data_IF_355959397242
#
_entry.id   IF_355959397242
#
_cell.length_a   1.000
_cell.length_b   1.000
_cell.length_c   1.000
_cell.angle_alpha   90.00
_cell.angle_beta   90.00
_cell.angle_gamma   90.00
#
_symmetry.space_group_name_H-M   'P 1'
#
loop_
_entity.id
_entity.type
_entity.pdbx_description
1 polymer ?
#
# COMPACT_ATOMS: atom_id res chain seq x y z
N UNK A 1 49.87 31.63 16.60
CA UNK A 1 49.19 30.35 17.09
C UNK A 1 47.64 30.49 16.22
N UNK A 2 47.61 29.28 16.26
CA UNK A 2 46.10 29.10 15.28
C UNK A 2 44.95 29.09 16.21
N UNK A 3 44.33 30.12 15.72
CA UNK A 3 43.10 30.36 16.40
C UNK A 3 41.63 29.91 15.49
N UNK A 4 41.23 29.42 16.10
CA UNK A 4 40.19 27.89 15.53
C UNK A 4 38.85 28.53 14.53
N UNK A 5 38.88 27.68 13.52
CA UNK A 5 37.79 27.30 12.49
C UNK A 5 36.52 27.41 13.18
N UNK A 6 35.84 27.94 12.78
CA UNK A 6 33.65 27.85 13.07
C UNK A 6 34.16 26.64 12.69
N UNK A 7 33.11 25.36 13.68
CA UNK A 7 32.22 24.28 13.92
C UNK A 7 31.21 24.67 12.67
N UNK A 8 30.64 24.31 11.65
CA UNK A 8 29.58 23.89 10.89
C UNK A 8 29.06 23.06 11.58
N UNK A 9 27.77 23.31 11.50
CA UNK A 9 26.82 22.73 12.12
C UNK A 9 26.15 21.62 11.16
N UNK A 10 26.51 20.35 11.93
CA UNK A 10 25.95 19.12 11.78
C UNK A 10 24.79 18.76 11.69
N UNK A 11 23.87 19.89 11.02
CA UNK A 11 22.39 19.26 10.95
C UNK A 11 21.84 18.38 10.15
N UNK A 12 21.94 16.86 11.03
CA UNK A 12 21.51 15.70 10.38
C UNK A 12 20.43 15.50 10.06
N UNK A 13 20.15 15.32 9.00
CA UNK A 13 18.59 15.28 8.43
C UNK A 13 17.87 14.61 8.59
N UNK A 14 16.97 14.86 9.42
CA UNK A 14 16.25 13.78 9.79
C UNK A 14 15.76 12.60 8.44
N UNK A 15 16.02 11.85 8.32
CA UNK A 15 15.98 10.72 7.66
C UNK A 15 13.92 10.55 8.06
N UNK A 16 13.63 11.19 7.01
CA UNK A 16 11.89 11.42 6.88
C UNK A 16 11.46 9.67 6.24
N UNK A 17 11.37 9.29 7.49
CA UNK A 17 10.67 7.65 6.99
C UNK A 17 9.57 7.65 6.01
N UNK A 18 10.05 7.21 5.09
CA UNK A 18 8.56 6.87 3.99
C UNK A 18 7.72 6.32 4.97
N UNK A 19 6.52 5.79 3.75
CA UNK A 19 5.10 5.06 4.38
C UNK A 19 5.50 3.47 3.04
N UNK A 20 5.29 2.45 3.77
CA UNK A 20 4.96 1.10 2.64
C UNK A 20 3.88 0.53 3.79
N UNK A 21 3.13 -0.08 2.50
CA UNK A 21 1.69 -1.06 3.26
C UNK A 21 1.56 -1.75 2.06
N UNK A 22 1.12 -3.05 2.87
CA UNK A 22 0.57 -3.94 1.38
C UNK A 22 -1.33 -3.75 1.45
N UNK A 23 -1.49 -3.75 0.13
CA UNK A 23 -2.92 -3.62 0.02
C UNK A 23 -3.76 -4.85 -0.37
N UNK A 24 -4.74 -5.49 -0.20
CA UNK A 24 -5.51 -6.60 -0.90
C UNK A 24 -6.76 -6.45 -0.82
N UNK A 25 -7.55 -7.09 -2.12
CA UNK A 25 -8.58 -6.67 -2.82
C UNK A 25 -8.87 -8.36 -2.77
N UNK A 26 -10.08 -8.20 -2.33
CA UNK A 26 -11.12 -9.86 -2.53
C UNK A 26 -12.60 -9.53 -2.75
N UNK A 27 -13.14 -9.88 -3.99
CA UNK A 27 -14.46 -9.84 -3.74
C UNK A 27 -15.26 -10.70 -5.30
N UNK A 28 -16.06 -10.37 -6.21
CA UNK A 28 -16.83 -11.07 -6.91
C UNK A 28 -16.23 -9.87 -8.38
N UNK A 29 -15.99 -10.30 -9.04
CA UNK A 29 -15.29 -9.54 -10.09
C UNK A 29 -16.53 -8.28 -10.74
N UNK A 30 -16.26 -7.32 -10.38
CA UNK A 30 -17.13 -6.20 -11.57
C UNK A 30 -16.04 -5.09 -11.79
N UNK A 31 -16.98 -4.69 -12.42
CA UNK A 31 -16.17 -4.02 -13.71
C UNK A 31 -15.97 -2.14 -13.30
N UNK A 32 -14.62 -2.31 -12.85
CA UNK A 32 -13.95 -1.01 -12.23
C UNK A 32 -13.22 -1.01 -10.63
N UNK A 33 -13.15 -2.19 -10.33
CA UNK A 33 -12.85 -2.29 -9.17
C UNK A 33 -11.47 -1.92 -8.62
N UNK A 34 -10.67 -2.38 -9.39
CA UNK A 34 -9.10 -1.72 -9.40
C UNK A 34 -9.02 -0.26 -9.55
N UNK A 35 -9.75 0.19 -10.80
CA UNK A 35 -9.72 1.62 -10.70
C UNK A 35 -10.26 2.26 -9.44
N UNK A 36 -11.65 2.31 -9.13
CA UNK A 36 -11.46 3.00 -8.18
C UNK A 36 -10.54 2.68 -6.71
N UNK A 37 -10.44 1.42 -6.61
CA UNK A 37 -9.15 1.62 -5.39
C UNK A 37 -7.98 2.24 -5.73
N UNK A 38 -7.41 2.24 -6.72
CA UNK A 38 -6.36 2.76 -7.26
C UNK A 38 -6.74 4.46 -7.20
N UNK A 39 -8.27 4.96 -7.75
CA UNK A 39 -8.24 6.26 -7.70
C UNK A 39 -7.88 6.75 -6.42
N UNK A 40 -8.50 6.24 -5.12
CA UNK A 40 -7.98 6.09 -3.97
C UNK A 40 -7.01 5.90 -3.24
N UNK A 41 -6.12 5.30 -3.57
CA UNK A 41 -4.89 5.21 -3.53
C UNK A 41 -3.99 6.44 -3.72
N UNK A 42 -4.19 6.88 -5.69
CA UNK A 42 -3.93 8.19 -5.87
C UNK A 42 -4.41 9.60 -5.16
N UNK A 43 -5.25 9.38 -4.61
CA UNK A 43 -6.03 10.77 -3.73
C UNK A 43 -5.55 10.96 -2.34
N UNK A 44 -4.28 9.75 -1.99
CA UNK A 44 -3.77 10.11 -0.91
C UNK A 44 -2.29 10.12 -0.93
N UNK A 45 -1.76 10.27 -2.70
CA UNK A 45 -0.84 10.14 -3.16
C UNK A 45 0.04 8.65 -2.72
N UNK A 46 -0.51 8.42 -2.52
CA UNK A 46 0.46 6.20 -2.55
C UNK A 46 0.52 6.24 -3.94
N UNK A 47 1.99 5.96 -4.18
CA UNK A 47 2.81 4.89 -5.12
C UNK A 47 2.07 3.70 -5.25
N UNK A 48 1.98 2.87 -6.00
CA UNK A 48 1.94 1.14 -6.71
C UNK A 48 3.10 1.05 -6.88
N UNK A 49 3.96 0.61 -6.04
CA UNK A 49 5.30 -0.67 -6.66
C UNK A 49 5.26 -1.49 -7.28
N UNK A 50 4.05 -2.28 -6.99
CA UNK A 50 3.74 -3.78 -7.32
C UNK A 50 2.09 -4.02 -7.07
N UNK A 51 1.63 -4.62 -8.11
CA UNK A 51 0.38 -5.13 -7.81
C UNK A 51 -0.06 -6.32 -9.14
N UNK A 52 -0.31 -7.23 -8.64
CA UNK A 52 -0.77 -8.62 -8.66
C UNK A 52 -2.65 -8.68 -9.00
N UNK A 53 -2.65 -8.97 -10.02
CA UNK A 53 -4.07 -9.72 -9.92
C UNK A 53 -4.34 -10.96 -10.50
N UNK A 54 -5.03 -11.67 -9.95
CA UNK A 54 -5.00 -13.18 -10.22
C UNK A 54 -6.82 -13.79 -10.21
N UNK A 55 -7.41 -14.27 -11.20
CA UNK A 55 -8.47 -15.05 -10.79
C UNK A 55 -8.77 -16.40 -10.71
N UNK A 56 -10.00 -16.61 -9.67
CA UNK A 56 -9.85 -17.89 -9.13
C UNK A 56 -11.31 -18.55 -9.90
N UNK A 57 -11.19 -19.57 -10.58
CA UNK A 57 -13.55 -19.91 -10.28
C UNK A 57 -13.16 -20.38 -9.06
N UNK A 58 -14.41 -19.79 -8.47
CA UNK A 58 -15.01 -20.84 -7.34
C UNK A 58 -15.53 -22.39 -7.25
N UNK A 59 -14.86 -23.34 -6.53
CA UNK A 59 -14.73 -24.50 -6.83
C UNK A 59 -15.80 -25.62 -6.82
N UNK A 60 -17.05 -24.41 -6.97
CA UNK A 60 -18.48 -24.90 -6.66
C UNK A 60 -19.61 -23.89 -7.27
N UNK A 61 -19.26 -23.18 -7.51
CA UNK A 61 -19.98 -21.96 -7.62
C UNK A 61 -20.39 -20.85 -8.81
N UNK A 62 -19.90 -21.41 -10.09
CA UNK A 62 -19.58 -20.68 -11.38
C UNK A 62 -19.74 -19.29 -11.16
N UNK A 63 -18.82 -18.37 -10.39
CA UNK A 63 -18.48 -17.31 -10.32
C UNK A 63 -16.97 -17.27 -9.92
N UNK A 64 -16.38 -16.06 -11.21
CA UNK A 64 -14.65 -16.02 -11.09
C UNK A 64 -14.86 -14.67 -9.44
N UNK A 65 -13.88 -15.53 -9.18
CA UNK A 65 -13.07 -14.89 -7.54
C UNK A 65 -12.24 -14.17 -8.09
N UNK A 66 -11.95 -12.10 -8.03
CA UNK A 66 -11.30 -11.20 -8.34
C UNK A 66 -10.26 -10.67 -6.90
N UNK A 67 -9.10 -11.34 -7.08
CA UNK A 67 -7.93 -11.06 -5.90
C UNK A 67 -7.19 -10.14 -6.25
N UNK A 68 -6.85 -9.15 -5.87
CA UNK A 68 -5.30 -8.09 -6.03
C UNK A 68 -4.77 -8.02 -4.98
N UNK A 69 -3.61 -8.11 -5.23
CA UNK A 69 -2.44 -7.95 -4.14
C UNK A 69 -1.83 -6.62 -4.61
N UNK A 70 -1.18 -5.57 -3.83
CA UNK A 70 -0.12 -5.12 -4.31
C UNK A 70 0.38 -4.44 -3.08
N UNK A 71 1.46 -3.93 -3.61
CA UNK A 71 2.35 -2.71 -2.43
C UNK A 71 2.41 -1.26 -2.51
N UNK A 72 2.16 -0.71 -1.98
CA UNK A 72 2.13 0.72 -2.29
C UNK A 72 3.38 1.57 -1.43
N UNK A 73 3.63 2.82 -1.83
CA UNK A 73 4.70 3.18 -0.92
C UNK A 73 4.41 4.92 -1.25
N UNK A 74 4.82 5.61 0.15
CA UNK A 74 4.87 6.84 -0.04
C UNK A 74 6.11 7.65 0.32
N UNK A 75 6.88 8.51 -0.60
CA UNK A 75 7.95 9.06 -0.56
C UNK A 75 8.23 10.35 0.27
N UNK A 76 9.20 10.03 1.37
CA UNK A 76 9.29 11.47 2.32
C UNK A 76 9.59 12.39 1.68
N UNK A 77 9.15 13.17 2.58
CA UNK A 77 8.80 13.57 3.95
C UNK A 77 7.18 13.35 3.68
N UNK A 78 6.50 12.62 4.65
CA UNK A 78 5.08 12.15 4.70
C UNK A 78 4.66 13.76 5.07
N UNK A 79 3.38 13.77 4.62
CA UNK A 79 2.10 14.88 4.59
C UNK A 79 1.74 14.48 6.15
N UNK A 80 1.56 15.82 6.88
CA UNK A 80 1.51 16.45 8.11
C UNK A 80 0.13 15.55 8.61
N UNK A 81 -1.05 14.83 7.37
CA UNK A 81 -2.31 14.69 7.75
C UNK A 81 -2.11 13.16 7.22
N UNK A 82 -1.02 12.94 6.86
CA UNK A 82 -1.21 11.63 6.49
C UNK A 82 -1.65 10.57 7.82
N UNK A 83 -2.23 9.50 7.19
CA UNK A 83 -2.88 8.63 8.52
C UNK A 83 -3.40 7.41 7.91
N UNK A 84 -2.92 6.54 7.93
CA UNK A 84 -2.99 5.35 7.32
C UNK A 84 -4.18 4.12 7.47
N UNK A 85 -4.83 4.95 8.77
CA UNK A 85 -6.19 3.86 9.50
C UNK A 85 -7.11 5.00 8.96
N UNK A 86 -6.97 6.12 8.41
CA UNK A 86 -8.07 6.56 7.91
C UNK A 86 -7.88 6.36 6.47
N UNK A 87 -6.94 6.05 5.66
CA UNK A 87 -6.92 5.27 4.60
C UNK A 87 -7.42 3.73 4.48
N UNK A 88 -7.02 3.27 5.16
CA UNK A 88 -7.63 2.05 5.43
C UNK A 88 -9.10 1.85 5.76
N UNK A 89 -9.86 3.05 6.40
CA UNK A 89 -11.29 2.85 6.86
C UNK A 89 -11.65 3.57 5.70
N UNK A 90 -11.41 4.99 4.72
CA UNK A 90 -12.22 5.05 3.18
C UNK A 90 -11.69 3.76 2.33
N UNK A 91 -10.75 2.62 2.10
CA UNK A 91 -10.79 1.81 1.59
C UNK A 91 -11.63 1.13 1.88
N UNK A 92 -11.66 0.90 3.27
CA UNK A 92 -13.44 -0.28 3.34
C UNK A 92 -14.14 -0.01 3.86
N UNK A 93 -14.59 1.25 3.33
CA UNK A 93 -15.77 2.11 2.86
C UNK A 93 -16.45 1.85 1.61
N UNK A 94 -15.09 1.61 0.89
CA UNK A 94 -14.88 1.53 -0.51
C UNK A 94 -15.54 0.65 -0.78
N UNK A 95 -15.20 -0.70 -0.35
CA UNK A 95 -14.94 -1.86 -0.24
C UNK A 95 -16.76 -2.29 -0.22
N UNK A 96 -16.86 -1.90 1.22
CA UNK A 96 -18.43 -2.54 1.65
C UNK A 96 -19.41 -1.72 0.55
N UNK A 97 -19.22 -0.83 -0.21
CA UNK A 97 -20.10 -0.42 -1.30
C UNK A 97 -19.87 -0.78 -2.68
N UNK A 98 -19.03 -1.69 -2.74
CA UNK A 98 -19.04 -2.67 -4.25
C UNK A 98 -19.05 -4.09 -3.69
N UNK A 99 -19.42 -4.29 -2.95
CA UNK A 99 -19.53 -5.87 -2.77
C UNK A 99 -17.75 -6.20 -2.62
N UNK A 100 -16.87 -5.90 -1.87
CA UNK A 100 -16.01 -6.24 -1.71
C UNK A 100 -14.85 -6.17 -0.71
N UNK A 101 -14.08 -6.88 -0.77
CA UNK A 101 -13.27 -6.86 0.89
C UNK A 101 -12.22 -5.74 0.40
N UNK A 102 -11.09 -4.91 1.13
CA UNK A 102 -10.32 -3.99 0.99
C UNK A 102 -9.88 -3.96 2.10
N UNK A 103 -8.48 -4.34 2.36
CA UNK A 103 -7.56 -4.26 3.54
C UNK A 103 -6.14 -3.56 2.80
N UNK A 104 -5.64 -2.52 3.98
CA UNK A 104 -4.74 -2.10 4.21
C UNK A 104 -4.07 -2.19 5.34
N UNK A 105 -2.72 -2.83 5.59
CA UNK A 105 -1.71 -2.97 6.11
C UNK A 105 -0.77 -2.27 6.01
N UNK A 106 0.00 -1.80 7.43
CA UNK A 106 1.08 -0.74 7.78
C UNK A 106 2.63 -2.21 7.55
N UNK A 107 3.47 -1.65 6.72
CA UNK A 107 4.68 -2.88 6.91
C UNK A 107 6.08 -1.69 7.39
N UNK A 108 5.80 0.02 7.78
CA UNK A 108 6.42 0.60 7.70
C UNK A 108 7.54 0.17 9.30
N UNK A 109 8.23 -0.94 9.13
CA UNK A 109 8.73 -1.79 10.27
C UNK A 109 8.93 -2.90 10.04
N UNK A 110 8.32 -3.62 9.51
CA UNK A 110 8.12 -5.02 9.13
C UNK A 110 9.15 -5.68 7.92
N UNK A 111 9.77 -5.85 7.32
CA UNK A 111 10.45 -6.33 6.33
C UNK A 111 9.96 -8.00 6.19
N UNK A 112 8.40 -8.55 6.31
CA UNK A 112 7.63 -9.59 5.60
C UNK A 112 7.19 -9.24 3.98
N UNK A 113 8.63 -9.85 3.39
CA UNK A 113 8.17 -10.33 2.08
C UNK A 113 6.83 -10.72 1.64
N UNK A 114 5.83 -10.46 1.04
CA UNK A 114 4.75 -11.02 0.93
C UNK A 114 5.27 -12.51 0.40
N UNK A 115 4.27 -13.90 0.93
CA UNK A 115 4.79 -15.28 0.92
C UNK A 115 4.34 -15.72 -0.76
N UNK A 116 3.66 -15.06 -1.40
CA UNK A 116 3.47 -15.29 -2.91
C UNK A 116 4.50 -14.61 -3.60
N UNK A 117 5.98 -14.39 -3.22
CA UNK A 117 7.04 -13.48 -3.86
C UNK A 117 7.69 -14.68 -4.02
N UNK A 118 7.51 -15.99 -3.11
CA UNK A 118 8.31 -17.34 -3.28
C UNK A 118 7.49 -18.28 -3.84
N UNK A 119 5.89 -18.39 -4.17
CA UNK A 119 5.76 -19.91 -4.28
C UNK A 119 5.47 -20.26 -5.61
N UNK A 120 6.10 -19.35 -6.50
CA UNK A 120 6.31 -19.58 -7.58
C UNK A 120 7.71 -20.14 -8.75
N UNK A 121 8.49 -20.77 -7.69
CA UNK A 121 9.84 -21.02 -7.87
C UNK A 121 10.76 -22.09 -8.11
N UNK A 122 9.31 -23.12 -7.68
CA UNK A 122 9.77 -24.65 -7.57
C UNK A 122 9.68 -25.38 -8.64
#
# INVERSE_FOLDING_TARGET
>A
CIDATPAMDSNIGTKSKGFTGNFRLDGADNLGLVHQVTSVLAKHRLSIDEMRTTEEDAPYGGATLFHVDGIVTLAPPLPKQFDPDAIAKELRDLGESMNCDVILEDQSGKKKRPNWIWENLA
#
